data_IF_778359009372
#
_entry.id   IF_778359009372
#
_cell.length_a   1.000
_cell.length_b   1.000
_cell.length_c   1.000
_cell.angle_alpha   90.00
_cell.angle_beta   90.00
_cell.angle_gamma   90.00
#
_symmetry.space_group_name_H-M   'P 1'
#
loop_
_entity.id
_entity.type
_entity.pdbx_description
1 polymer ?
#
# COMPACT_ATOMS: atom_id res chain seq x y z
N UNK A 1 15.57 2.93 8.56
CA UNK A 1 15.48 2.59 7.04
C UNK A 1 14.74 3.25 6.15
N UNK A 2 15.23 3.50 5.14
CA UNK A 2 13.99 4.12 4.36
C UNK A 2 13.31 2.64 3.45
N UNK A 3 12.43 2.64 3.48
CA UNK A 3 11.23 2.34 2.76
C UNK A 3 10.22 2.62 1.86
N UNK A 4 10.32 2.19 0.57
CA UNK A 4 9.33 2.60 -0.48
C UNK A 4 9.55 4.23 -0.71
N UNK A 5 8.74 5.33 -0.15
CA UNK A 5 9.21 6.45 -0.10
C UNK A 5 8.91 6.88 1.17
N UNK A 6 9.08 6.71 2.11
CA UNK A 6 8.92 6.88 3.49
C UNK A 6 10.30 6.25 4.15
N UNK A 7 10.89 7.13 5.61
CA UNK A 7 11.94 6.65 6.24
C UNK A 7 11.17 6.70 7.36
N UNK A 8 11.66 5.83 8.44
CA UNK A 8 11.94 5.89 9.94
C UNK A 8 13.13 4.93 10.51
N UNK A 9 13.00 4.56 12.22
CA UNK A 9 13.79 3.41 12.79
C UNK A 9 12.53 2.26 12.54
N UNK A 10 13.63 1.22 12.30
CA UNK A 10 12.98 -0.26 12.45
C UNK A 10 13.58 -0.66 13.81
N UNK A 11 12.88 -1.30 15.14
CA UNK A 11 13.02 -1.97 16.11
C UNK A 11 12.71 -3.18 15.95
N UNK A 12 13.43 -4.25 16.74
CA UNK A 12 13.48 -5.02 17.46
C UNK A 12 12.43 -5.23 17.90
N UNK A 13 11.22 -6.37 18.42
CA UNK A 13 10.21 -5.92 19.02
C UNK A 13 11.21 -6.77 20.51
N UNK A 14 11.48 -7.10 21.06
CA UNK A 14 12.70 -7.10 22.14
C UNK A 14 13.19 -6.23 22.67
N UNK A 15 13.26 -4.72 22.19
CA UNK A 15 14.09 -3.53 22.00
C UNK A 15 13.54 -3.03 23.39
N UNK A 16 12.08 -3.21 22.95
CA UNK A 16 10.42 -1.73 23.12
C UNK A 16 9.95 -2.83 23.97
N UNK A 17 9.34 -1.74 25.20
CA UNK A 17 8.43 -2.36 26.33
C UNK A 17 7.49 -2.74 25.46
N UNK A 18 6.84 -4.24 26.50
CA UNK A 18 5.62 -4.85 25.71
C UNK A 18 3.99 -4.29 26.31
N UNK A 19 4.94 -3.88 27.31
CA UNK A 19 3.34 -2.59 27.66
C UNK A 19 3.36 -1.50 26.55
N UNK A 20 1.61 -1.58 25.89
CA UNK A 20 1.83 -0.75 24.89
C UNK A 20 1.59 0.79 25.47
N UNK A 21 1.48 1.39 26.48
CA UNK A 21 1.42 3.12 26.84
C UNK A 21 2.95 3.04 27.20
N UNK A 22 3.55 2.42 27.81
CA UNK A 22 5.16 2.52 27.94
C UNK A 22 5.84 3.02 26.30
N UNK A 23 5.71 1.88 25.68
CA UNK A 23 6.02 1.75 24.18
C UNK A 23 5.61 2.82 23.61
N UNK A 24 4.59 3.40 23.82
CA UNK A 24 4.02 4.59 22.30
C UNK A 24 4.53 5.76 23.30
N UNK A 25 5.10 6.12 24.84
CA UNK A 25 5.78 6.89 25.16
C UNK A 25 7.11 7.29 24.72
N UNK A 26 7.42 5.78 24.60
CA UNK A 26 8.91 5.88 24.20
C UNK A 26 8.92 6.15 22.85
N UNK A 27 8.46 5.64 22.03
CA UNK A 27 8.29 5.99 20.72
C UNK A 27 8.08 7.62 20.25
N UNK A 28 7.48 8.16 20.79
CA UNK A 28 6.94 9.74 21.02
C UNK A 28 8.55 10.13 21.23
N UNK A 29 9.08 9.94 22.43
CA UNK A 29 10.54 10.22 22.97
C UNK A 29 11.26 10.17 21.38
N UNK A 30 11.55 8.93 21.25
CA UNK A 30 12.52 8.45 20.70
C UNK A 30 12.27 9.51 19.16
N UNK A 31 11.37 10.06 18.61
CA UNK A 31 10.83 10.40 17.78
C UNK A 31 10.70 11.82 17.23
N UNK A 32 10.68 12.67 18.96
CA UNK A 32 10.98 14.07 19.24
C UNK A 32 9.46 14.05 18.66
N UNK A 33 8.52 13.74 19.35
CA UNK A 33 7.00 14.31 18.95
C UNK A 33 6.30 14.61 20.21
N UNK A 34 5.69 15.26 20.69
CA UNK A 34 5.16 16.09 19.18
C UNK A 34 6.44 17.72 19.21
N UNK A 35 6.45 17.99 18.21
CA UNK A 35 7.26 19.05 17.85
C UNK A 35 7.12 18.88 16.17
N UNK A 36 6.97 20.53 15.68
CA UNK A 36 6.94 20.43 13.93
C UNK A 36 8.12 19.88 13.23
N UNK A 37 9.40 19.81 14.19
CA UNK A 37 10.87 19.65 13.14
C UNK A 37 11.17 18.25 13.83
N UNK A 38 10.66 18.06 15.09
CA UNK A 38 10.93 16.64 15.37
C UNK A 38 12.43 16.67 15.78
N UNK A 39 13.01 17.73 16.36
CA UNK A 39 13.91 18.52 16.46
C UNK A 39 15.38 17.42 17.59
N UNK A 40 14.28 17.22 18.35
CA UNK A 40 14.95 16.08 19.51
C UNK A 40 14.90 14.89 19.50
N UNK A 41 14.69 14.25 18.36
CA UNK A 41 14.83 12.96 17.97
C UNK A 41 14.70 12.74 16.45
N UNK A 42 14.26 11.44 15.74
CA UNK A 42 14.72 10.36 15.02
C UNK A 42 13.87 11.19 13.96
N UNK A 43 12.83 11.75 13.96
CA UNK A 43 11.99 12.37 13.25
C UNK A 43 12.16 13.35 11.93
N UNK A 44 11.15 13.71 11.11
CA UNK A 44 11.64 14.38 10.51
C UNK A 44 10.41 15.25 9.96
N UNK A 45 9.74 15.84 10.75
CA UNK A 45 8.82 17.03 10.90
C UNK A 45 7.95 16.81 10.05
N UNK A 46 7.47 15.10 9.30
CA UNK A 46 6.44 15.07 8.35
C UNK A 46 6.08 13.64 8.43
N UNK A 47 4.98 13.51 8.32
CA UNK A 47 4.27 12.04 8.13
C UNK A 47 4.64 11.02 7.50
N UNK A 48 5.58 11.54 6.23
CA UNK A 48 6.28 10.18 5.27
C UNK A 48 7.64 9.97 6.28
N UNK A 49 7.94 10.85 7.29
CA UNK A 49 9.35 10.56 8.08
C UNK A 49 9.07 10.30 9.43
N UNK A 50 8.24 10.72 10.20
CA UNK A 50 7.66 10.10 11.28
C UNK A 50 6.65 8.70 11.60
N UNK A 51 7.32 7.37 11.17
CA UNK A 51 7.31 6.40 10.70
C UNK A 51 7.95 5.20 11.83
N UNK A 52 7.45 4.18 12.39
CA UNK A 52 8.41 3.58 13.01
C UNK A 52 7.94 1.80 12.51
N UNK A 53 8.61 1.00 12.63
CA UNK A 53 8.63 -0.54 12.14
C UNK A 53 8.92 -1.77 13.26
N UNK A 54 8.05 -2.22 13.84
CA UNK A 54 8.38 -2.86 15.07
C UNK A 54 8.21 -4.35 14.21
N UNK A 55 9.40 -4.68 14.01
CA UNK A 55 9.81 -6.10 13.58
C UNK A 55 10.17 -7.61 14.99
N UNK A 56 9.76 -8.24 14.69
CA UNK A 56 10.13 -9.69 15.74
C UNK A 56 9.94 -10.95 14.88
N UNK A 57 10.20 -11.92 15.30
CA UNK A 57 10.11 -13.60 14.89
C UNK A 57 8.81 -13.96 14.49
N UNK A 58 8.20 -14.10 14.09
CA UNK A 58 6.72 -14.39 14.08
C UNK A 58 6.53 -16.46 14.81
N UNK A 59 5.43 -15.93 15.53
CA UNK A 59 4.97 -17.48 16.03
C UNK A 59 4.01 -18.36 15.42
N UNK A 60 3.37 -17.99 13.93
CA UNK A 60 2.75 -18.21 13.12
C UNK A 60 3.67 -19.08 12.27
N UNK A 61 3.27 -20.63 11.75
CA UNK A 61 4.14 -21.60 10.91
C UNK A 61 4.36 -20.64 9.24
N UNK A 62 3.43 -20.09 8.66
CA UNK A 62 3.11 -19.66 7.71
C UNK A 62 3.74 -18.31 7.68
N UNK A 63 4.51 -17.44 8.55
CA UNK A 63 5.10 -16.44 8.56
C UNK A 63 6.84 -16.36 8.96
N UNK A 64 7.53 -16.03 8.70
CA UNK A 64 8.71 -15.43 9.29
C UNK A 64 9.08 -14.58 10.19
N UNK A 65 7.95 -13.35 10.18
CA UNK A 65 8.20 -12.50 10.77
C UNK A 65 6.92 -11.52 11.00
N UNK A 66 6.67 -11.14 12.44
CA UNK A 66 5.59 -10.13 12.27
C UNK A 66 5.92 -8.53 12.18
N UNK A 67 5.03 -7.99 11.59
CA UNK A 67 5.50 -6.42 11.35
C UNK A 67 4.20 -5.38 12.01
N UNK A 68 5.00 -4.89 12.95
CA UNK A 68 3.57 -3.42 13.34
C UNK A 68 4.01 -2.39 13.40
N UNK A 69 2.82 -1.35 12.20
CA UNK A 69 3.78 -0.57 11.95
C UNK A 69 3.16 0.47 13.07
N UNK A 70 3.83 1.70 12.94
CA UNK A 70 3.25 2.76 14.26
C UNK A 70 3.75 3.90 13.17
N UNK A 71 2.50 4.91 13.75
CA UNK A 71 2.53 6.43 12.77
C UNK A 71 2.54 7.10 14.16
N UNK A 72 3.63 7.57 14.15
CA UNK A 72 4.01 8.71 15.35
C UNK A 72 3.40 10.12 15.09
N UNK A 73 2.46 10.71 15.80
CA UNK A 73 2.24 12.23 15.00
C UNK A 73 3.21 13.29 15.25
N UNK A 74 2.99 13.98 14.19
CA UNK A 74 4.40 15.11 14.51
C UNK A 74 4.07 16.38 15.35
N UNK A 75 2.55 16.37 16.14
CA UNK A 75 2.11 17.84 16.29
C UNK A 75 1.47 17.43 17.72
N UNK A 76 1.39 16.28 17.66
CA UNK A 76 0.24 15.59 18.64
C UNK A 76 0.79 14.47 19.72
N UNK A 77 0.52 14.28 20.88
CA UNK A 77 1.09 13.18 21.77
C UNK A 77 0.03 11.95 21.08
N UNK A 78 0.58 11.37 20.13
CA UNK A 78 -0.40 9.76 19.57
C UNK A 78 0.82 9.21 18.95
N UNK A 79 0.17 8.02 19.08
CA UNK A 79 1.24 6.98 18.42
C UNK A 79 -0.15 5.99 17.87
N UNK A 80 -0.66 6.24 16.18
CA UNK A 80 -1.91 5.69 16.09
C UNK A 80 -0.68 4.22 15.20
N UNK A 81 -1.15 2.88 15.67
CA UNK A 81 -1.17 1.50 15.25
C UNK A 81 -2.25 0.85 14.42
N UNK A 82 -3.44 2.02 13.83
CA UNK A 82 -4.84 1.18 13.15
C UNK A 82 -4.57 1.28 11.51
N UNK A 83 -3.35 2.17 10.99
CA UNK A 83 -2.96 1.97 9.91
C UNK A 83 -1.93 1.62 9.76
N UNK A 84 -2.03 0.86 8.14
CA UNK A 84 -1.15 0.22 7.69
C UNK A 84 -0.34 1.01 6.97
N UNK A 85 1.32 0.58 6.71
CA UNK A 85 2.17 1.43 5.65
C UNK A 85 3.10 0.10 4.81
N UNK A 86 2.82 0.07 3.33
CA UNK A 86 3.25 -0.48 2.77
C UNK A 86 4.71 0.09 2.29
N UNK A 87 5.06 1.34 2.29
CA UNK A 87 6.21 1.88 2.16
C UNK A 87 7.29 0.87 3.23
N UNK A 88 6.98 1.40 4.30
CA UNK A 88 7.73 0.79 5.49
C UNK A 88 7.95 -0.64 5.26
N UNK A 89 6.71 -1.20 4.83
CA UNK A 89 6.93 -2.69 4.79
C UNK A 89 7.78 -3.29 4.04
N UNK A 90 8.14 -2.41 2.65
CA UNK A 90 9.25 -2.82 1.64
C UNK A 90 10.28 -2.95 2.33
N UNK A 91 10.99 -2.85 3.50
CA UNK A 91 12.50 -2.70 4.55
C UNK A 91 12.28 -3.54 5.47
N UNK A 92 11.17 -3.99 5.40
CA UNK A 92 10.80 -5.53 7.09
C UNK A 92 11.37 -6.61 6.55
N UNK A 93 11.28 -7.07 5.01
CA UNK A 93 12.49 -8.23 4.71
C UNK A 93 13.07 -7.96 4.68
N UNK A 94 14.57 -7.02 3.80
CA UNK A 94 15.88 -6.45 4.11
C UNK A 94 16.10 -6.98 5.93
N UNK A 95 15.28 -6.09 6.79
CA UNK A 95 15.62 -6.03 8.03
C UNK A 95 15.23 -6.97 8.39
N UNK A 96 14.50 -8.22 8.59
CA UNK A 96 14.27 -9.65 8.94
C UNK A 96 15.53 -10.39 8.58
N UNK A 97 16.05 -10.24 7.38
CA UNK A 97 17.31 -10.93 7.20
C UNK A 97 18.54 -10.56 7.48
N UNK A 98 18.64 -9.18 7.97
CA UNK A 98 19.98 -8.60 8.40
C UNK A 98 19.83 -8.59 10.08
N UNK A 99 18.72 -8.83 10.71
CA UNK A 99 18.78 -9.24 11.70
C UNK A 99 19.03 -11.18 12.40
N UNK A 100 19.20 -11.76 11.49
CA UNK A 100 18.65 -13.34 11.53
C UNK A 100 17.35 -13.60 11.86
N UNK A 101 16.05 -12.41 11.46
CA UNK A 101 14.73 -13.62 11.59
C UNK A 101 14.59 -14.27 11.09
N UNK A 102 15.13 -14.24 9.90
CA UNK A 102 14.69 -15.32 8.41
C UNK A 102 15.87 -15.40 8.18
N UNK A 103 16.36 -16.92 6.69
CA UNK A 103 17.70 -17.13 6.58
C UNK A 103 17.89 -16.89 5.00
N UNK A 104 18.49 -15.76 4.92
CA UNK A 104 19.02 -15.43 3.73
C UNK A 104 19.79 -16.84 2.09
N UNK A 105 19.10 -16.84 1.57
CA UNK A 105 19.33 -17.83 0.09
C UNK A 105 20.08 -17.02 -0.65
N UNK A 106 20.48 -17.79 -1.57
CA UNK A 106 21.55 -17.65 -2.48
C UNK A 106 20.48 -16.78 -4.15
N UNK A 107 20.77 -15.74 -4.27
CA UNK A 107 20.13 -15.08 -5.48
C UNK A 107 18.50 -14.10 -4.96
N UNK A 108 17.72 -14.77 -4.11
CA UNK A 108 16.38 -14.17 -4.05
C UNK A 108 15.36 -14.82 -2.68
N UNK A 109 15.53 -13.77 -2.22
CA UNK A 109 14.95 -14.49 -0.40
C UNK A 109 13.36 -13.98 -0.34
N UNK A 110 12.90 -15.38 -0.36
CA UNK A 110 11.25 -14.58 -0.05
C UNK A 110 11.13 -14.69 1.52
N UNK A 111 10.55 -13.37 2.24
CA UNK A 111 10.27 -13.19 3.34
C UNK A 111 8.91 -13.38 3.88
N UNK A 112 8.07 -14.11 4.64
CA UNK A 112 6.59 -13.94 4.42
C UNK A 112 6.45 -12.83 6.22
N UNK A 113 5.44 -12.32 5.67
CA UNK A 113 5.86 -11.08 6.56
C UNK A 113 3.94 -11.08 6.87
N UNK A 114 3.99 -11.68 8.77
CA UNK A 114 2.57 -10.90 9.22
C UNK A 114 2.49 -9.95 9.43
N UNK A 115 1.33 -8.91 8.93
CA UNK A 115 1.10 -7.27 9.23
C UNK A 115 0.20 -7.17 10.16
N UNK A 116 0.78 -7.25 11.16
CA UNK A 116 -0.09 -6.99 12.91
C UNK A 116 -1.38 -6.02 12.64
N UNK A 117 -0.68 -4.69 12.24
CA UNK A 117 -2.42 -3.44 11.55
C UNK A 117 -3.34 -4.19 10.85
N UNK A 118 -2.80 -5.14 10.32
CA UNK A 118 -3.97 -5.68 8.80
C UNK A 118 -4.29 -7.06 8.74
N UNK A 119 -3.84 -7.98 9.64
CA UNK A 119 -4.23 -9.37 9.40
C UNK A 119 -3.48 -10.40 8.63
N UNK A 120 -2.73 -9.11 7.42
CA UNK A 120 -2.71 -9.74 6.40
C UNK A 120 -1.37 -10.44 6.22
N UNK A 121 -1.24 -11.36 5.18
CA UNK A 121 -0.16 -11.89 5.09
C UNK A 121 0.78 -11.67 3.62
N UNK A 122 1.95 -11.03 3.80
CA UNK A 122 2.50 -10.70 2.67
C UNK A 122 4.00 -11.06 2.51
N UNK A 123 4.00 -11.86 1.02
CA UNK A 123 5.66 -12.44 0.68
C UNK A 123 6.25 -10.76 0.31
N UNK A 124 7.63 -10.51 1.23
CA UNK A 124 8.70 -9.87 0.68
C UNK A 124 9.84 -10.49 -0.07
N UNK A 125 10.00 -10.10 -1.57
CA UNK A 125 11.01 -10.78 -2.53
C UNK A 125 12.00 -9.96 -2.27
N UNK A 126 13.15 -10.09 -1.53
CA UNK A 126 13.87 -9.46 -1.43
C UNK A 126 15.40 -9.70 -2.17
N UNK A 127 16.44 -9.22 -2.72
CA UNK A 127 17.66 -9.43 -3.83
C UNK A 127 19.03 -9.88 -2.75
N UNK A 128 19.42 -11.07 -2.56
CA UNK A 128 20.23 -11.40 -2.26
C UNK A 128 21.22 -12.42 -2.42
N UNK A 129 21.94 -11.45 -3.80
CA UNK A 129 22.75 -12.46 -4.22
C UNK A 129 23.71 -12.95 -4.20
N UNK A 130 24.39 -12.97 -3.13
CA UNK A 130 25.45 -13.59 -2.69
C UNK A 130 24.99 -14.39 -1.02
N UNK A 131 23.34 -14.19 -0.76
CA UNK A 131 23.09 -14.87 0.53
C UNK A 131 22.95 -13.67 1.40
N UNK A 132 23.44 -12.31 0.82
CA UNK A 132 23.54 -11.17 1.88
C UNK A 132 22.41 -10.05 0.89
N UNK A 133 21.42 -9.46 1.22
CA UNK A 133 20.77 -8.20 1.66
C UNK A 133 21.44 -7.36 0.44
N UNK A 134 21.08 -7.20 -1.23
CA UNK A 134 21.66 -5.70 -1.47
C UNK A 134 20.66 -4.75 -1.56
N UNK A 135 21.24 -3.80 -1.53
CA UNK A 135 20.41 -1.94 -1.32
C UNK A 135 21.13 -1.76 -3.11
N UNK A 136 21.83 -1.91 -3.36
CA UNK A 136 22.23 -1.39 -4.97
C UNK A 136 21.34 -2.62 -6.39
N UNK A 137 20.85 -1.67 -7.11
CA UNK A 137 20.75 -2.20 -8.19
C UNK A 137 19.87 -1.44 -9.09
N UNK A 138 18.81 -1.72 -10.05
CA UNK A 138 18.58 -0.57 -11.36
C UNK A 138 17.38 -0.01 -11.13
N UNK A 139 16.28 -0.67 -10.32
CA UNK A 139 14.78 -0.18 -10.06
C UNK A 139 14.30 1.20 -9.45
N UNK A 140 13.99 2.40 -10.14
CA UNK A 140 13.77 3.41 -9.76
C UNK A 140 11.87 3.43 -9.74
N UNK A 141 11.64 4.02 -8.04
CA UNK A 141 10.77 4.52 -7.54
C UNK A 141 10.39 5.58 -7.64
N UNK A 142 8.86 6.45 -8.01
CA UNK A 142 8.76 7.89 -8.12
C UNK A 142 9.45 8.33 -6.56
N UNK A 143 9.27 9.85 -6.30
CA UNK A 143 9.41 10.20 -4.86
C UNK A 143 10.87 9.87 -4.49
N UNK A 144 11.38 9.04 -4.96
CA UNK A 144 12.99 8.85 -4.25
C UNK A 144 14.07 8.84 -5.58
N UNK A 145 15.23 9.78 -5.22
CA UNK A 145 15.82 9.50 -6.27
C UNK A 145 16.86 8.68 -6.23
N UNK A 146 17.47 8.17 -7.38
CA UNK A 146 18.26 7.27 -7.78
C UNK A 146 17.65 6.33 -8.32
N UNK A 147 18.34 4.31 -7.84
CA UNK A 147 18.09 3.76 -8.34
C UNK A 147 18.44 2.77 -7.16
N UNK A 148 17.71 1.27 -6.68
CA UNK A 148 18.05 0.46 -6.02
C UNK A 148 17.77 -1.06 -6.12
N UNK A 149 18.13 -2.06 -5.55
CA UNK A 149 17.55 -3.32 -5.26
C UNK A 149 16.32 -3.23 -5.59
N UNK A 150 15.35 -3.81 -6.68
CA UNK A 150 13.90 -4.37 -5.92
C UNK A 150 13.39 -4.68 -4.83
N UNK A 151 12.07 -4.60 -4.30
CA UNK A 151 11.71 -5.40 -3.37
C UNK A 151 10.53 -5.64 -3.68
N UNK A 152 10.01 -7.10 -4.11
CA UNK A 152 8.61 -7.04 -4.62
C UNK A 152 7.84 -7.28 -3.53
N UNK A 153 6.34 -6.68 -3.04
CA UNK A 153 5.53 -7.35 -2.20
C UNK A 153 4.76 -7.60 -2.58
N UNK A 154 4.40 -8.83 -2.78
CA UNK A 154 3.31 -9.50 -3.31
C UNK A 154 1.97 -10.05 -1.76
N UNK A 155 0.67 -9.43 -1.81
CA UNK A 155 -0.27 -9.88 -1.09
C UNK A 155 -0.84 -11.07 -1.48
N UNK A 156 -0.67 -11.90 -0.38
CA UNK A 156 -1.47 -13.09 -0.77
C UNK A 156 -3.03 -13.28 0.02
N UNK A 157 -3.85 -13.68 -1.03
CA UNK A 157 -4.99 -13.84 -0.53
C UNK A 157 -6.28 -11.85 -0.66
N UNK A 158 -5.23 -11.67 -1.90
CA UNK A 158 -5.50 -9.95 -2.48
C UNK A 158 -7.20 -10.19 -3.18
N UNK A 159 -7.62 -11.38 -3.34
CA UNK A 159 -8.91 -11.34 -4.50
C UNK A 159 -10.25 -11.48 -3.23
N UNK A 160 -11.51 -10.79 -2.82
CA UNK A 160 -11.82 -11.13 -2.20
C UNK A 160 -11.95 -10.79 -0.51
N UNK A 161 -11.15 -9.68 -0.33
CA UNK A 161 -10.28 -9.05 0.63
C UNK A 161 -11.40 -8.70 1.78
N UNK A 162 -12.64 -8.30 1.69
CA UNK A 162 -13.66 -7.72 2.58
C UNK A 162 -15.07 -8.51 1.91
N UNK A 163 -15.20 -9.01 0.55
CA UNK A 163 -16.26 -9.71 0.08
C UNK A 163 -16.25 -11.33 -0.27
N UNK A 164 -15.31 -11.57 0.22
CA UNK A 164 -14.81 -12.72 -0.11
C UNK A 164 -14.79 -13.12 -2.21
N UNK A 165 -15.16 -12.06 -2.49
CA UNK A 165 -15.23 -12.23 -4.10
C UNK A 165 -14.39 -11.28 -4.92
N UNK A 166 -13.64 -11.98 -5.89
CA UNK A 166 -12.85 -10.83 -6.64
C UNK A 166 -14.20 -9.75 -7.45
N UNK A 167 -15.35 -10.39 -7.81
CA UNK A 167 -16.05 -9.54 -8.11
C UNK A 167 -17.71 -9.62 -7.72
N UNK A 168 -17.48 -8.86 -6.39
CA UNK A 168 -18.78 -9.03 -5.54
C UNK A 168 -20.12 -9.03 -6.41
N UNK A 169 -20.37 -8.07 -7.09
CA UNK A 169 -21.66 -8.50 -7.76
C UNK A 169 -21.69 -9.37 -8.82
N UNK A 170 -21.13 -10.30 -9.26
CA UNK A 170 -21.10 -11.29 -10.00
C UNK A 170 -20.68 -10.84 -11.03
N UNK A 171 -20.43 -9.80 -12.12
CA UNK A 171 -20.34 -9.18 -13.11
C UNK A 171 -19.18 -8.46 -13.30
N UNK A 172 -18.48 -8.71 -14.57
CA UNK A 172 -17.17 -7.34 -14.32
C UNK A 172 -17.22 -6.00 -14.98
N UNK A 173 -18.57 -5.67 -15.17
CA UNK A 173 -19.33 -4.39 -15.74
C UNK A 173 -20.52 -4.77 -15.46
N UNK A 174 -20.94 -3.71 -14.38
CA UNK A 174 -22.48 -3.30 -13.76
C UNK A 174 -22.74 -1.52 -14.86
N UNK A 175 -23.96 -1.68 -14.57
CA UNK A 175 -24.37 -0.33 -15.09
C UNK A 175 -25.16 0.32 -13.49
N UNK A 176 -24.76 1.90 -13.17
CA UNK A 176 -25.55 2.57 -12.15
C UNK A 176 -26.15 3.34 -12.75
N UNK A 177 -26.86 3.55 -12.54
CA UNK A 177 -27.59 5.28 -13.26
C UNK A 177 -27.23 5.45 -14.57
N UNK A 178 -26.92 4.54 -15.16
CA UNK A 178 -26.57 5.03 -16.70
C UNK A 178 -24.68 5.13 -16.90
N UNK A 179 -24.25 4.56 -16.14
CA UNK A 179 -22.65 4.99 -16.15
C UNK A 179 -22.39 3.48 -15.33
N UNK A 180 -21.02 2.87 -16.39
CA UNK A 180 -20.28 1.35 -16.54
C UNK A 180 -19.59 1.24 -15.47
N UNK A 181 -19.50 0.70 -14.66
CA UNK A 181 -18.81 0.37 -13.32
C UNK A 181 -18.37 -0.99 -13.29
N UNK A 182 -16.84 -1.19 -12.93
CA UNK A 182 -16.53 -2.52 -12.67
C UNK A 182 -16.39 -2.69 -11.00
N UNK A 183 -16.93 -2.88 -10.22
CA UNK A 183 -16.85 -3.55 -8.51
C UNK A 183 -15.90 -4.59 -8.69
N UNK A 184 -14.93 -4.42 -7.88
CA UNK A 184 -13.58 -5.05 -8.11
C UNK A 184 -13.08 -5.17 -6.58
N UNK A 185 -13.00 -6.77 -5.81
CA UNK A 185 -12.71 -6.99 -4.77
C UNK A 185 -10.65 -7.29 -4.40
N UNK A 186 -10.12 -6.58 -4.82
CA UNK A 186 -8.78 -7.47 -4.75
C UNK A 186 -7.83 -6.13 -4.09
N UNK A 187 -7.21 -6.76 -3.00
CA UNK A 187 -6.20 -6.12 -1.98
C UNK A 187 -7.32 -4.82 -1.42
N UNK A 188 -8.58 -4.65 -1.74
CA UNK A 188 -9.21 -3.39 -1.13
C UNK A 188 -10.81 -3.10 -2.68
N UNK A 189 -11.79 -3.15 -1.42
CA UNK A 189 -12.78 -3.18 -2.38
C UNK A 189 -12.92 -1.50 -3.06
N UNK A 190 -12.99 -1.73 -4.54
CA UNK A 190 -12.86 -0.82 -5.60
C UNK A 190 -13.92 -0.18 -6.19
N UNK A 191 -14.77 0.51 -6.45
CA UNK A 191 -15.56 1.04 -7.81
C UNK A 191 -14.91 1.81 -8.88
N UNK A 192 -14.56 0.76 -9.97
CA UNK A 192 -13.52 1.42 -10.87
C UNK A 192 -14.76 2.40 -12.29
N UNK A 193 -14.30 2.89 -12.47
CA UNK A 193 -15.28 4.15 -13.50
C UNK A 193 -14.81 4.84 -14.67
N UNK A 194 -14.62 4.67 -15.52
CA UNK A 194 -13.71 5.45 -16.54
C UNK A 194 -14.07 7.11 -16.59
N UNK A 195 -13.02 7.83 -16.74
CA UNK A 195 -12.79 9.21 -16.08
C UNK A 195 -13.87 10.04 -17.32
N UNK A 196 -14.18 9.49 -18.47
CA UNK A 196 -14.49 9.93 -20.05
C UNK A 196 -16.75 9.58 -19.42
N UNK A 197 -17.14 8.91 -18.60
CA UNK A 197 -17.87 8.28 -18.37
C UNK A 197 -18.56 9.71 -17.80
N UNK A 198 -17.62 10.30 -16.81
CA UNK A 198 -18.40 11.22 -15.80
C UNK A 198 -17.72 12.55 -16.08
N UNK A 199 -17.39 13.00 -17.56
CA UNK A 199 -17.12 13.84 -18.34
C UNK A 199 -15.48 14.69 -17.89
N UNK A 200 -14.57 14.02 -17.53
CA UNK A 200 -13.36 14.02 -17.07
C UNK A 200 -12.58 13.80 -17.97
N UNK A 201 -11.44 13.84 -17.89
CA UNK A 201 -9.99 13.34 -18.33
C UNK A 201 -9.08 12.36 -18.09
N UNK A 202 -9.44 12.43 -16.42
CA UNK A 202 -8.40 11.57 -15.87
C UNK A 202 -6.90 11.90 -15.52
N UNK A 203 -6.87 13.35 -15.86
CA UNK A 203 -5.42 13.54 -16.17
C UNK A 203 -5.60 14.66 -15.24
N UNK A 204 -6.89 15.47 -14.41
CA UNK A 204 -6.71 16.53 -13.58
C UNK A 204 -5.65 16.46 -12.34
N UNK A 205 -5.40 17.37 -12.11
CA UNK A 205 -4.89 17.17 -10.33
C UNK A 205 -6.23 17.22 -9.22
N UNK A 206 -5.38 16.53 -8.27
CA UNK A 206 -6.37 16.42 -6.87
C UNK A 206 -7.37 17.72 -6.45
N UNK A 207 -6.36 18.75 -6.54
CA UNK A 207 -7.66 19.98 -5.93
C UNK A 207 -8.40 20.11 -7.14
N UNK A 208 -8.21 20.25 -8.64
CA UNK A 208 -9.38 20.35 -9.23
C UNK A 208 -10.85 19.39 -9.59
N UNK A 209 -10.33 18.54 -8.92
CA UNK A 209 -11.03 17.09 -8.45
C UNK A 209 -12.28 17.09 -7.45
N UNK A 210 -11.48 17.80 -6.41
CA UNK A 210 -11.91 18.39 -5.00
C UNK A 210 -12.77 19.34 -5.11
N UNK A 211 -12.75 20.09 -5.92
CA UNK A 211 -12.90 21.72 -6.29
C UNK A 211 -14.45 21.34 -6.81
N UNK A 212 -14.73 20.25 -8.00
CA UNK A 212 -16.14 20.08 -8.54
C UNK A 212 -16.97 18.89 -7.92
N UNK A 213 -17.71 20.33 -7.29
CA UNK A 213 -18.75 19.76 -6.33
C UNK A 213 -19.87 18.68 -7.16
N UNK A 214 -20.27 18.78 -8.21
CA UNK A 214 -20.77 18.23 -9.15
C UNK A 214 -20.41 16.75 -8.94
N UNK A 215 -19.19 16.33 -9.52
CA UNK A 215 -18.47 15.87 -10.03
C UNK A 215 -18.51 14.31 -8.85
N UNK A 216 -17.98 15.49 -7.29
CA UNK A 216 -18.04 14.55 -6.14
C UNK A 216 -19.21 14.07 -5.85
N UNK A 217 -20.24 15.01 -5.58
CA UNK A 217 -22.06 13.64 -5.49
C UNK A 217 -21.98 12.61 -6.26
N UNK A 218 -21.72 13.50 -7.86
CA UNK A 218 -21.82 12.04 -8.57
C UNK A 218 -20.98 10.98 -8.48
N UNK A 219 -19.93 10.99 -8.24
CA UNK A 219 -19.04 9.50 -7.73
C UNK A 219 -19.48 9.23 -6.37
N UNK A 220 -20.08 9.55 -5.09
CA UNK A 220 -20.26 9.72 -4.28
C UNK A 220 -21.63 8.89 -4.54
N UNK A 221 -22.52 8.81 -5.17
CA UNK A 221 -24.21 8.26 -5.70
C UNK A 221 -23.44 7.00 -5.98
N UNK A 222 -22.77 6.95 -6.62
CA UNK A 222 -22.26 5.73 -8.11
C UNK A 222 -21.81 4.65 -6.37
N UNK A 223 -21.42 5.45 -5.76
CA UNK A 223 -20.40 4.82 -4.75
C UNK A 223 -21.25 4.28 -4.09
N UNK A 224 -22.24 4.95 -3.02
CA UNK A 224 -23.05 4.38 -2.40
C UNK A 224 -24.22 3.05 -3.20
N UNK A 225 -24.28 3.15 -3.92
CA UNK A 225 -25.21 1.88 -4.99
C UNK A 225 -24.02 0.56 -4.83
N UNK A 226 -23.14 1.06 -5.68
CA UNK A 226 -21.68 -0.03 -5.67
C UNK A 226 -21.60 -0.81 -4.75
N UNK A 227 -21.43 -0.14 -3.04
CA UNK A 227 -21.50 -0.70 -2.03
C UNK A 227 -22.22 -1.74 -1.75
N UNK A 228 -23.81 -1.05 -1.66
CA UNK A 228 -24.67 -1.92 -1.51
C UNK A 228 -24.94 -3.54 -2.86
N UNK A 229 -24.58 -3.28 -3.74
CA UNK A 229 -24.46 -3.99 -4.99
C UNK A 229 -23.29 -5.26 -4.51
N UNK A 230 -22.07 -4.46 -3.89
CA UNK A 230 -20.73 -5.34 -3.58
C UNK A 230 -21.18 -5.92 -2.20
N UNK A 231 -22.53 -6.19 -1.29
CA UNK A 231 -22.72 -6.75 -0.06
C UNK A 231 -22.10 -6.22 0.94
N UNK A 232 -21.79 -4.91 0.74
CA UNK A 232 -20.84 -4.25 2.06
C UNK A 232 -22.00 -3.33 2.87
N UNK A 233 -23.58 -3.82 2.72
CA UNK A 233 -24.65 -2.79 3.23
C UNK A 233 -24.45 -1.46 2.69
N UNK A 234 -24.72 -0.82 3.78
CA UNK A 234 -24.56 0.83 3.99
C UNK A 234 -23.22 1.37 4.10
N UNK A 235 -22.82 1.79 3.37
CA UNK A 235 -21.43 2.25 3.16
C UNK A 235 -21.39 3.98 3.50
N UNK A 236 -22.02 4.59 3.75
CA UNK A 236 -22.37 5.86 4.23
C UNK A 236 -21.18 6.73 4.62
N UNK A 237 -21.21 6.14 6.26
CA UNK A 237 -19.99 6.21 6.79
C UNK A 237 -18.58 5.17 6.46
N UNK A 238 -18.50 4.65 5.64
CA UNK A 238 -17.54 3.63 5.10
C UNK A 238 -16.68 4.24 4.26
N UNK A 239 -15.26 4.17 4.21
CA UNK A 239 -14.60 4.44 3.72
C UNK A 239 -14.49 3.83 2.66
N UNK A 240 -14.86 2.58 1.94
CA UNK A 240 -14.80 1.21 0.76
C UNK A 240 -16.13 1.20 0.50
N UNK A 241 -16.81 1.10 -0.72
CA UNK A 241 -15.79 0.85 -1.31
C UNK A 241 -15.21 2.08 -2.03
N UNK A 242 -13.37 2.36 -2.40
CA UNK A 242 -12.75 3.37 -3.08
C UNK A 242 -13.19 3.75 -4.12
N UNK A 243 -13.67 4.59 -4.63
CA UNK A 243 -13.63 5.28 -5.89
C UNK A 243 -12.33 5.58 -6.47
N UNK A 244 -12.52 5.05 -8.31
CA UNK A 244 -11.36 5.18 -9.17
C UNK A 244 -11.67 5.75 -10.42
N UNK A 245 -11.33 6.67 -10.69
CA UNK A 245 -11.61 7.30 -11.96
C UNK A 245 -10.28 6.02 -12.73
N UNK A 246 -10.32 5.88 -13.97
CA UNK A 246 -9.48 5.55 -14.84
C UNK A 246 -9.38 5.99 -16.59
N UNK A 247 -8.31 6.48 -16.86
CA UNK A 247 -8.26 6.41 -18.22
C UNK A 247 -7.03 6.24 -18.86
N UNK A 248 -6.65 5.96 -20.42
CA UNK A 248 -5.57 5.50 -20.93
C UNK A 248 -4.19 5.98 -20.53
N UNK A 249 -2.96 4.90 -20.31
CA UNK A 249 -1.99 6.01 -19.69
C UNK A 249 -0.77 6.14 -20.57
N UNK A 250 -1.12 6.16 -21.96
CA UNK A 250 -0.22 6.60 -23.15
C UNK A 250 0.76 5.65 -23.63
N UNK A 251 0.37 4.28 -23.52
CA UNK A 251 0.97 3.82 -24.53
C UNK A 251 1.05 1.83 -23.19
N UNK A 252 1.22 0.80 -24.14
CA UNK A 252 1.84 -0.31 -23.49
C UNK A 252 0.99 -0.65 -21.83
N UNK A 253 1.32 -1.73 -21.25
CA UNK A 253 0.62 -2.22 -19.84
C UNK A 253 0.20 -0.95 -19.35
N UNK A 254 -0.35 0.19 -19.36
CA UNK A 254 -0.10 1.42 -18.73
C UNK A 254 -1.77 1.96 -18.64
N UNK A 255 -2.12 2.30 -17.37
CA UNK A 255 -3.37 3.05 -16.67
C UNK A 255 -2.88 4.09 -15.91
N UNK A 256 -4.42 5.20 -16.33
CA UNK A 256 -3.82 6.72 -15.50
C UNK A 256 -5.21 6.15 -14.38
N UNK A 257 -4.85 6.58 -13.25
CA UNK A 257 -5.65 6.67 -12.13
C UNK A 257 -5.79 7.93 -11.31
N UNK A 258 -7.30 8.06 -11.12
CA UNK A 258 -7.21 9.05 -9.34
C UNK A 258 -8.41 8.41 -8.83
N UNK A 259 -7.76 8.03 -7.21
CA UNK A 259 -8.21 7.40 -6.58
C UNK A 259 -8.91 7.96 -5.42
N UNK A 260 -10.02 7.80 -4.87
CA UNK A 260 -10.36 8.60 -4.12
C UNK A 260 -10.51 8.10 -2.48
N UNK A 261 -10.31 8.72 -1.38
CA UNK A 261 -10.34 8.51 -0.03
C UNK A 261 -11.37 8.64 0.92
N UNK A 262 -13.38 8.36 0.61
CA UNK A 262 -13.86 8.79 -0.55
C UNK A 262 -14.52 10.07 -1.28
N UNK A 263 -14.33 10.84 -0.33
CA UNK A 263 -14.80 12.34 -0.52
C UNK A 263 -13.58 13.18 -0.54
N UNK A 264 -11.93 12.88 -1.42
CA UNK A 264 -11.38 13.77 -1.69
C UNK A 264 -10.21 12.94 -2.95
N UNK A 265 -9.59 13.25 -3.74
CA UNK A 265 -8.51 12.41 -4.38
C UNK A 265 -7.46 12.20 -3.87
N UNK A 266 -7.07 11.08 -3.72
CA UNK A 266 -5.38 10.97 -3.04
C UNK A 266 -4.46 11.34 -4.23
N UNK A 267 -3.46 12.69 -3.49
CA UNK A 267 -2.30 12.89 -4.01
C UNK A 267 -1.47 12.33 -4.62
N UNK A 268 -1.21 11.07 -4.02
CA UNK A 268 -0.58 9.81 -5.02
C UNK A 268 -1.80 8.80 -5.17
N UNK A 269 -1.08 7.19 -4.51
CA UNK A 269 -2.14 6.61 -4.72
C UNK A 269 -1.95 5.30 -3.74
N UNK A 270 -3.02 4.98 -3.30
CA UNK A 270 -2.60 3.42 -2.12
C UNK A 270 -1.84 2.33 -2.77
N UNK A 271 -1.17 1.37 -2.49
CA UNK A 271 -0.82 0.65 -3.24
C UNK A 271 -1.50 -0.71 -3.21
N UNK A 272 -2.48 -0.85 -2.16
CA UNK A 272 -4.18 -1.96 -2.34
C UNK A 272 -5.00 -1.57 -3.44
N UNK A 273 -4.78 -0.16 -3.57
CA UNK A 273 -5.74 0.30 -4.65
C UNK A 273 -5.24 0.20 -6.24
N UNK A 274 -4.01 0.55 -6.03
CA UNK A 274 -3.35 0.00 -7.53
C UNK A 274 -3.06 -1.41 -7.85
N UNK A 275 -3.32 -2.31 -6.94
CA UNK A 275 -3.11 -3.92 -7.06
C UNK A 275 -4.25 -4.10 -8.24
N UNK A 276 -5.27 -3.41 -7.16
CA UNK A 276 -6.87 -3.86 -8.11
C UNK A 276 -7.28 -3.13 -9.28
N UNK A 277 -6.72 -2.16 -9.34
CA UNK A 277 -6.31 -1.03 -10.46
C UNK A 277 -5.71 -1.87 -12.12
N UNK A 278 -4.90 -2.08 -11.66
CA UNK A 278 -4.32 -2.92 -12.21
C UNK A 278 -4.66 -4.55 -12.50
N UNK A 279 -4.92 -5.08 -11.80
CA UNK A 279 -5.90 -6.11 -12.36
C UNK A 279 -6.86 -5.51 -13.28
N UNK A 280 -7.58 -4.57 -12.89
CA UNK A 280 -8.71 -4.30 -13.79
C UNK A 280 -8.71 -4.14 -15.35
N UNK A 281 -7.59 -3.98 -15.45
CA UNK A 281 -6.84 -3.07 -16.64
C UNK A 281 -6.46 -4.65 -17.40
N UNK A 282 -5.87 -5.77 -16.55
CA UNK A 282 -5.39 -7.19 -17.33
C UNK A 282 -6.40 -8.20 -17.41
N UNK A 283 -7.71 -8.10 -16.51
CA UNK A 283 -8.76 -9.12 -16.77
C UNK A 283 -9.96 -8.58 -17.40
N UNK A 284 -10.68 -9.49 -18.56
CA UNK A 284 -10.65 -9.09 -19.62
C UNK A 284 -12.57 -8.79 -19.33
N UNK A 285 -13.50 -7.34 -19.67
CA UNK A 285 -14.64 -7.57 -19.69
C UNK A 285 -14.79 -5.99 -18.65
N UNK A 286 -13.78 -5.62 -17.84
CA UNK A 286 -13.96 -4.63 -17.04
C UNK A 286 -14.06 -3.34 -17.74
N UNK A 287 -14.88 -2.54 -16.88
CA UNK A 287 -14.29 -0.99 -17.90
C UNK A 287 -12.85 -0.81 -17.83
N UNK A 288 -11.97 -1.46 -17.59
CA UNK A 288 -10.39 -0.84 -17.86
C UNK A 288 -10.00 -1.56 -19.02
N UNK A 289 -10.40 -2.38 -18.43
CA UNK A 289 -9.75 -3.76 -20.35
C UNK A 289 -9.60 -2.89 -21.43
N UNK A 290 -10.57 -2.41 -21.45
CA UNK A 290 -11.32 -1.76 -23.29
C UNK A 290 -9.88 -0.31 -23.09
N UNK A 291 -9.19 0.22 -22.36
CA UNK A 291 -8.04 1.05 -22.02
C UNK A 291 -6.83 0.26 -22.73
N UNK A 292 -6.73 -0.93 -22.99
CA UNK A 292 -5.38 -1.13 -23.58
C UNK A 292 -5.55 -2.26 -24.52
N UNK A 293 -4.72 -2.31 -25.68
CA UNK A 293 -4.80 -3.15 -26.92
C UNK A 293 -5.21 -4.15 -27.13
N UNK A 294 -6.05 -4.70 -25.91
CA UNK A 294 -6.70 -6.17 -26.21
C UNK A 294 -5.46 -7.42 -26.47
N UNK A 295 -4.36 -7.17 -26.43
CA UNK A 295 -3.28 -8.39 -26.25
C UNK A 295 -3.29 -9.27 -25.43
N UNK A 296 -3.37 -10.19 -25.62
CA UNK A 296 -3.53 -11.73 -24.22
C UNK A 296 -2.45 -11.28 -23.36
N UNK A 297 -2.79 -11.33 -22.22
CA UNK A 297 -2.01 -11.15 -21.10
C UNK A 297 -1.98 -12.50 -20.24
N UNK A 298 -1.08 -12.66 -19.37
CA UNK A 298 -1.29 -13.75 -18.42
C UNK A 298 -0.33 -12.69 -17.49
N UNK A 299 1.04 -12.95 -17.49
CA UNK A 299 1.72 -12.11 -16.57
C UNK A 299 2.89 -10.79 -16.88
N UNK A 300 3.05 -9.87 -16.14
CA UNK A 300 3.68 -8.65 -16.97
C UNK A 300 3.65 -7.47 -15.66
N UNK A 301 4.05 -6.49 -16.20
CA UNK A 301 4.11 -5.48 -15.15
C UNK A 301 3.14 -4.31 -15.61
N UNK A 302 2.07 -3.71 -14.63
CA UNK A 302 1.14 -3.08 -15.06
C UNK A 302 1.92 -1.48 -14.38
N UNK A 303 1.68 -0.23 -15.29
CA UNK A 303 2.13 0.82 -15.08
C UNK A 303 1.01 1.84 -14.19
N UNK A 304 0.79 2.02 -13.03
CA UNK A 304 -0.40 3.17 -12.66
C UNK A 304 0.31 4.21 -12.26
N UNK A 305 -0.47 5.02 -13.20
CA UNK A 305 0.09 6.67 -12.87
C UNK A 305 -0.84 7.30 -12.10
N UNK A 306 -0.19 8.19 -11.37
CA UNK A 306 -0.82 8.38 -10.48
C UNK A 306 -0.46 10.25 -10.51
N UNK A 307 -1.59 11.39 -9.35
CA UNK A 307 -0.79 12.53 -9.58
C UNK A 307 0.44 12.66 -9.15
N UNK A 308 1.05 12.24 -8.14
CA UNK A 308 2.86 11.96 -8.27
C UNK A 308 3.61 11.19 -8.45
N UNK A 309 3.09 10.41 -9.54
CA UNK A 309 3.99 9.58 -10.52
C UNK A 309 3.50 8.49 -10.43
N UNK A 310 4.24 7.74 -10.41
CA UNK A 310 3.67 5.62 -10.75
C UNK A 310 3.71 4.85 -10.23
N UNK A 311 3.45 3.84 -9.79
CA UNK A 311 3.31 2.82 -9.16
C UNK A 311 3.30 1.61 -10.49
N UNK A 312 4.14 1.00 -10.11
CA UNK A 312 4.51 -0.51 -10.82
C UNK A 312 4.08 -1.73 -10.29
N UNK A 313 3.06 -2.62 -10.79
CA UNK A 313 2.64 -3.61 -10.37
C UNK A 313 2.91 -4.85 -11.24
N UNK A 314 3.73 -5.92 -10.77
CA UNK A 314 3.94 -6.83 -10.95
C UNK A 314 2.74 -7.83 -10.97
N UNK A 315 2.05 -8.24 -11.82
CA UNK A 315 0.57 -8.85 -11.90
C UNK A 315 0.70 -10.37 -12.91
N UNK A 316 0.09 -11.37 -12.20
CA UNK A 316 0.07 -12.65 -12.94
C UNK A 316 -1.56 -12.89 -12.86
N UNK A 317 -2.03 -13.22 -13.76
CA UNK A 317 -3.55 -13.66 -14.26
C UNK A 317 -3.48 -15.09 -14.75
N UNK A 318 -4.61 -15.61 -14.21
CA UNK A 318 -5.40 -17.32 -14.87
C UNK A 318 -6.50 -16.24 -15.57
N UNK A 319 -6.07 -16.50 -17.08
CA UNK A 319 -7.11 -15.65 -17.98
C UNK A 319 -7.84 -16.94 -18.65
N UNK A 320 -7.44 -18.00 -18.75
CA UNK A 320 -7.74 -19.14 -19.19
C UNK A 320 -9.30 -20.14 -18.84
N UNK A 321 -9.16 -19.79 -17.44
CA UNK A 321 -10.11 -20.47 -16.76
C UNK A 321 -11.61 -19.80 -16.92
N UNK A 322 -12.64 -20.76 -16.45
CA UNK A 322 -14.16 -19.94 -16.23
C UNK A 322 -14.41 -18.57 -15.54
N UNK A 323 -13.32 -18.45 -14.73
CA UNK A 323 -13.50 -17.56 -13.44
C UNK A 323 -12.06 -17.13 -13.95
N UNK A 324 -11.53 -16.11 -14.85
CA UNK A 324 -10.30 -15.32 -14.96
C UNK A 324 -10.18 -15.08 -13.22
N UNK A 325 -8.68 -14.86 -13.09
CA UNK A 325 -8.39 -14.48 -11.46
C UNK A 325 -6.87 -14.02 -11.27
N UNK A 326 -6.92 -13.45 -10.28
CA UNK A 326 -5.34 -12.32 -10.36
C UNK A 326 -4.83 -13.91 -9.65
N UNK A 327 -3.58 -14.91 -10.10
CA UNK A 327 -2.96 -15.72 -9.18
C UNK A 327 -1.93 -14.97 -8.08
N UNK A 328 -1.22 -13.58 -8.80
CA UNK A 328 -0.33 -13.81 -8.12
C UNK A 328 -0.27 -11.43 -8.56
N UNK A 329 -0.20 -10.82 -7.62
CA UNK A 329 -0.06 -9.37 -7.31
C UNK A 329 1.02 -8.94 -6.32
N UNK A 330 1.85 -8.06 -6.88
CA UNK A 330 2.93 -7.58 -5.72
C UNK A 330 3.27 -6.31 -6.14
N UNK A 331 3.28 -5.33 -5.53
CA UNK A 331 4.46 -3.75 -6.07
C UNK A 331 6.06 -3.78 -5.88
N UNK A 332 6.18 -3.61 -6.83
CA UNK A 332 7.94 -3.24 -7.02
C UNK A 332 7.84 -1.70 -5.97
N UNK A 333 8.52 -2.27 -5.38
CA UNK A 333 9.41 -0.65 -3.86
C UNK A 333 11.00 -1.15 -3.55
N UNK A 334 11.48 0.03 -3.49
CA UNK A 334 12.78 -0.33 -3.19
C UNK A 334 12.89 0.24 -1.31
N UNK A 335 14.26 -0.39 -0.69
CA UNK A 335 14.91 -0.03 0.45
C UNK A 335 16.10 0.38 0.18
N UNK A 336 16.21 0.86 1.89
CA UNK A 336 17.99 1.31 1.85
C UNK A 336 17.98 1.23 3.61
N UNK A 337 19.21 0.97 3.91
CA UNK A 337 19.85 0.93 4.94
C UNK A 337 20.38 1.93 5.51
N UNK A 338 20.24 3.16 6.18
CA UNK A 338 20.59 4.46 6.30
C UNK A 338 21.37 4.55 7.26
N UNK A 339 21.41 3.83 8.75
CA UNK A 339 22.13 3.85 9.71
C UNK A 339 21.52 2.56 10.46
N UNK A 340 22.52 1.69 11.50
CA UNK A 340 22.50 0.87 12.66
C UNK A 340 23.33 1.36 13.36
N UNK A 341 22.38 1.48 14.79
CA UNK A 341 22.78 2.17 15.98
C UNK A 341 22.05 2.14 16.98
N UNK A 342 22.34 2.77 18.27
CA UNK A 342 21.49 3.06 19.37
C UNK A 342 20.97 4.10 19.46
N UNK A 343 19.90 4.14 20.27
CA UNK A 343 19.18 5.49 20.25
C UNK A 343 19.45 6.18 21.62
N UNK A 344 19.35 7.19 22.46
CA UNK A 344 20.44 7.11 23.89
C UNK A 344 18.84 7.70 24.08
N UNK A 345 17.97 7.31 24.80
CA UNK A 345 17.02 8.28 25.75
C UNK A 345 16.91 8.75 26.94
N UNK A 346 16.86 9.91 27.27
CA UNK A 346 17.78 10.79 28.72
C UNK A 346 16.31 9.96 29.82
N UNK A 347 17.69 9.33 30.82
CA UNK A 347 17.90 8.77 32.19
C UNK A 347 15.99 9.19 32.87
N UNK A 348 15.88 10.84 32.82
CA UNK A 348 14.48 11.14 34.07
C UNK A 348 13.78 11.07 33.56
N UNK A 349 13.36 9.80 32.28
CA UNK A 349 11.86 9.54 31.95
C UNK A 349 11.35 8.05 32.22
N UNK A 350 12.48 7.74 33.06
CA UNK A 350 12.54 6.64 33.79
C UNK A 350 11.88 6.46 35.37
N UNK A 351 12.26 8.03 35.76
CA UNK A 351 12.20 7.75 37.12
C UNK A 351 10.69 9.07 37.38
N UNK A 352 9.59 9.51 36.85
CA UNK A 352 8.36 9.86 36.52
C UNK A 352 7.17 8.47 37.47
N UNK A 353 7.93 7.47 37.46
CA UNK A 353 7.17 6.17 38.76
C UNK A 353 7.92 6.09 39.79
N UNK A 354 8.01 7.53 40.39
CA UNK A 354 8.00 7.65 42.32
C UNK A 354 7.14 8.34 42.63
#
# INVERSE_FOLDING_TARGET
>A
MRGGTSRGPFFRADALPADRAERDRLLLMIMGSPHELQINGLGGGNSLSSKVAIVSPSSRPDCDVDYLFAQVSVDRELVDTRPNCGNMLAAVGPFALEQGFAQARRGETVVRIFNVNTGAVIEALVQTPQGKVTYDGDSRIDGVPGTAAPVILNFQGAEGSLTGKLFPTGSRTDVIDGVEVTCLDSAMPLMIVNAKSLGVTGGENPKELDGDAALMRRIEELRLEAGRRMGLGDVTDSVVPKPVLVSPGGGGLAIRSRYFTPHSCHRAHAVTGAIGVAGSLVLPGTVSSVLRDGSPFSRGRVSVLHPAGRLDISIEIDALGERPRIVKAGVVRTARKIMQGTVCIPSRLFDENQ
#
